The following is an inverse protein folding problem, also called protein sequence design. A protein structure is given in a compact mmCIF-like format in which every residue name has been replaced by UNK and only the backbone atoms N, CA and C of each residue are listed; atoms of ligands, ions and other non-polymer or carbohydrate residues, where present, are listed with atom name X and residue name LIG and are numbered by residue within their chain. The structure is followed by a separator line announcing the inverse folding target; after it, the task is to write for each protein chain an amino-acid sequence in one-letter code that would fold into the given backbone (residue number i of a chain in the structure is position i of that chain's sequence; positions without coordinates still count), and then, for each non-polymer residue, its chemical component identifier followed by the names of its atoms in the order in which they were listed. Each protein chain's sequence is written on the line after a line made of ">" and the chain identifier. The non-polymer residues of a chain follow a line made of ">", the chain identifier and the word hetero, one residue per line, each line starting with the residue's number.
data_IF_221374107581
#
_entry.id   IF_221374107581
#
_cell.length_a   1.000
_cell.length_b   1.000
_cell.length_c   1.000
_cell.angle_alpha   90.00
_cell.angle_beta   90.00
_cell.angle_gamma   90.00
#
_symmetry.space_group_name_H-M   'P 1'
#
loop_
_entity.id
_entity.type
_entity.pdbx_description
1 polymer ?
#
# COMPACT_ATOMS: atom_id res chain seq x y z
N UNK A 1 -18.26 -19.46 -10.85
CA UNK A 1 -18.51 -19.93 -9.59
C UNK A 1 -18.75 -21.37 -9.66
N UNK A 2 -19.24 -21.92 -10.15
CA UNK A 2 -20.09 -23.25 -9.98
C UNK A 2 -18.94 -24.24 -10.84
N UNK A 3 -17.68 -23.89 -11.88
CA UNK A 3 -16.63 -24.87 -12.48
C UNK A 3 -15.84 -25.00 -12.03
N UNK A 4 -15.29 -23.54 -10.79
CA UNK A 4 -13.93 -23.26 -9.92
C UNK A 4 -14.40 -24.32 -8.73
N UNK A 5 -15.40 -24.03 -8.27
CA UNK A 5 -15.70 -25.37 -6.51
C UNK A 5 -15.44 -26.95 -7.07
N UNK A 6 -16.08 -27.19 -8.48
CA UNK A 6 -16.03 -28.63 -8.97
C UNK A 6 -14.75 -28.69 -9.12
N UNK A 7 -14.14 -27.91 -9.09
CA UNK A 7 -12.57 -28.52 -9.45
C UNK A 7 -11.83 -28.71 -8.70
N UNK A 8 -11.82 -27.97 -7.65
CA UNK A 8 -11.44 -28.40 -6.11
C UNK A 8 -11.80 -29.05 -5.60
N UNK A 9 -13.30 -29.73 -5.87
CA UNK A 9 -13.73 -30.98 -4.97
C UNK A 9 -12.73 -31.91 -5.46
N UNK A 10 -12.74 -31.95 -6.73
CA UNK A 10 -12.05 -33.73 -7.29
C UNK A 10 -10.32 -33.43 -6.59
N UNK A 11 -9.77 -32.19 -6.88
CA UNK A 11 -8.48 -32.20 -5.92
C UNK A 11 -8.62 -32.52 -4.41
N UNK A 12 -9.34 -32.07 -4.24
CA UNK A 12 -9.81 -32.51 -2.56
C UNK A 12 -10.04 -33.97 -2.01
N UNK A 13 -10.51 -34.82 -3.16
CA UNK A 13 -10.57 -35.93 -2.98
C UNK A 13 -9.25 -36.97 -3.16
N UNK A 14 -8.79 -36.43 -4.68
CA UNK A 14 -7.76 -37.08 -4.91
C UNK A 14 -6.52 -37.05 -3.73
N UNK A 15 -6.22 -35.87 -2.98
CA UNK A 15 -5.58 -35.99 -1.96
C UNK A 15 -5.92 -36.89 -0.75
N UNK A 16 -7.16 -36.73 -0.89
CA UNK A 16 -7.71 -37.88 0.32
C UNK A 16 -7.55 -39.23 0.65
N UNK A 17 -7.19 -39.52 -1.15
CA UNK A 17 -7.09 -41.35 -1.23
C UNK A 17 -5.57 -41.46 -1.36
N UNK A 18 -4.90 -40.07 -2.00
CA UNK A 18 -3.19 -40.46 -2.01
C UNK A 18 -3.03 -40.45 -0.61
N UNK A 19 -3.41 -40.01 0.49
CA UNK A 19 -3.28 -39.84 2.02
C UNK A 19 -3.95 -41.30 2.40
N UNK A 20 -4.96 -41.48 2.21
CA UNK A 20 -5.33 -42.83 2.70
C UNK A 20 -4.57 -44.42 2.48
N UNK A 21 -3.90 -43.82 0.79
CA UNK A 21 -3.07 -44.96 0.02
C UNK A 21 -1.78 -45.13 1.37
N UNK A 22 -1.26 -44.02 0.81
CA UNK A 22 0.25 -43.75 1.83
C UNK A 22 -0.06 -44.11 3.45
N UNK A 23 -1.34 -44.14 4.37
CA UNK A 23 -1.78 -44.62 5.43
C UNK A 23 -1.43 -46.21 5.56
N UNK A 24 -2.37 -47.17 4.36
CA UNK A 24 -2.09 -48.17 4.62
C UNK A 24 -1.09 -48.45 3.54
N UNK A 25 -0.29 -48.34 3.17
CA UNK A 25 1.28 -48.55 2.63
C UNK A 25 2.03 -48.78 3.64
N UNK A 26 1.62 -47.59 4.47
CA UNK A 26 2.73 -47.13 5.80
C UNK A 26 2.54 -48.56 6.44
N UNK A 27 1.29 -48.45 7.12
CA UNK A 27 0.65 -49.86 7.86
C UNK A 27 0.95 -51.18 7.67
N UNK A 28 1.06 -51.56 6.47
CA UNK A 28 1.61 -52.55 5.74
C UNK A 28 3.37 -52.75 5.88
N UNK A 29 3.91 -51.63 6.11
CA UNK A 29 5.70 -51.66 6.13
C UNK A 29 5.59 -52.02 7.60
N UNK A 30 4.84 -51.01 8.27
CA UNK A 30 5.30 -51.30 10.21
C UNK A 30 4.69 -52.88 10.07
N UNK A 31 3.58 -53.41 9.56
CA UNK A 31 3.54 -54.86 10.06
C UNK A 31 4.52 -55.96 9.52
N UNK A 32 5.23 -55.82 8.59
CA UNK A 32 6.20 -56.32 8.08
C UNK A 32 7.49 -56.03 8.77
N UNK A 33 8.25 -54.93 9.14
CA UNK A 33 8.95 -54.83 10.05
C UNK A 33 8.78 -54.27 11.84
N UNK A 34 7.63 -54.91 12.11
CA UNK A 34 6.69 -55.15 13.36
C UNK A 34 7.74 -54.97 14.47
N UNK A 35 8.63 -56.12 14.92
CA UNK A 35 9.55 -56.37 16.01
C UNK A 35 10.23 -55.08 15.98
N UNK A 36 11.08 -54.55 15.19
CA UNK A 36 12.07 -53.68 15.32
C UNK A 36 10.99 -52.20 15.15
N UNK A 37 10.36 -52.15 14.88
CA UNK A 37 9.31 -51.14 14.74
C UNK A 37 9.03 -50.63 15.84
N UNK A 38 8.55 -51.91 16.86
CA UNK A 38 8.22 -51.96 18.17
C UNK A 38 8.70 -51.33 19.28
N UNK A 39 10.66 -52.02 18.86
CA UNK A 39 11.75 -51.84 19.76
C UNK A 39 11.82 -50.33 19.87
N UNK A 40 11.70 -49.71 18.37
CA UNK A 40 12.08 -48.52 18.23
C UNK A 40 10.71 -46.96 18.52
N UNK A 41 9.49 -47.92 18.84
CA UNK A 41 8.62 -47.04 19.31
C UNK A 41 8.75 -46.98 20.68
N UNK A 42 8.51 -48.57 21.48
CA UNK A 42 8.72 -48.44 23.18
C UNK A 42 9.56 -47.57 23.57
N UNK A 43 10.91 -47.96 22.74
CA UNK A 43 12.26 -47.30 23.25
C UNK A 43 12.31 -45.01 23.49
N UNK A 44 11.21 -44.81 22.23
CA UNK A 44 10.87 -43.40 21.87
C UNK A 44 10.06 -42.95 23.30
N UNK A 45 9.00 -43.92 23.27
CA UNK A 45 7.95 -43.55 24.43
C UNK A 45 8.60 -43.49 25.42
N UNK A 46 9.13 -44.43 26.26
CA UNK A 46 10.19 -44.44 27.15
C UNK A 46 10.85 -43.22 27.59
N UNK A 47 11.66 -42.91 26.57
CA UNK A 47 12.66 -41.75 26.92
C UNK A 47 11.73 -39.90 26.93
N UNK A 48 10.67 -40.50 26.40
CA UNK A 48 9.82 -39.15 25.85
C UNK A 48 8.92 -39.33 28.10
N UNK A 49 8.33 -40.23 27.86
CA UNK A 49 7.66 -40.59 29.54
C UNK A 49 9.09 -40.29 30.61
N UNK A 50 10.11 -40.82 30.70
CA UNK A 50 11.25 -40.60 31.57
C UNK A 50 11.50 -38.89 31.46
N UNK A 51 11.65 -38.05 30.43
CA UNK A 51 11.93 -36.99 29.83
C UNK A 51 10.73 -36.22 30.59
N UNK A 52 9.21 -36.68 30.80
CA UNK A 52 7.82 -35.57 30.89
C UNK A 52 7.93 -35.92 32.53
N UNK A 53 8.43 -37.23 33.48
CA UNK A 53 8.50 -37.02 34.95
C UNK A 53 10.08 -36.34 35.01
N UNK A 54 11.15 -36.28 35.00
CA UNK A 54 12.11 -35.70 35.03
C UNK A 54 11.33 -34.18 35.09
N UNK A 55 10.98 -33.71 34.08
CA UNK A 55 10.60 -32.04 33.94
C UNK A 55 9.25 -31.99 35.06
N UNK A 56 8.62 -33.06 35.43
CA UNK A 56 7.96 -32.47 36.51
C UNK A 56 8.27 -32.65 38.10
N UNK A 57 9.51 -33.52 37.94
CA UNK A 57 9.69 -33.26 39.31
C UNK A 57 11.34 -32.21 39.33
N UNK A 58 11.51 -31.08 38.26
CA UNK A 58 12.36 -30.68 38.28
C UNK A 58 11.73 -29.06 38.39
N UNK A 59 10.06 -28.89 38.23
CA UNK A 59 9.13 -27.73 38.38
C UNK A 59 8.65 -27.99 39.35
N UNK A 60 8.75 -27.14 40.97
CA UNK A 60 8.52 -26.73 42.06
C UNK A 60 7.14 -26.16 41.93
N UNK A 61 5.73 -27.21 42.06
CA UNK A 61 4.54 -26.26 41.98
C UNK A 61 4.23 -26.16 43.25
N UNK A 62 4.37 -24.67 43.84
CA UNK A 62 3.91 -24.30 44.97
C UNK A 62 2.69 -23.76 44.66
N UNK A 63 1.69 -24.29 44.60
CA UNK A 63 0.29 -23.61 44.53
C UNK A 63 -0.71 -24.07 43.86
N UNK A 64 -1.45 -24.96 44.64
CA UNK A 64 -2.76 -25.27 44.22
C UNK A 64 -3.51 -25.46 43.14
N UNK A 65 -2.78 -26.28 42.31
CA UNK A 65 -3.25 -27.26 41.19
C UNK A 65 -2.83 -28.67 41.57
N UNK A 66 -2.87 -29.08 42.63
CA UNK A 66 -3.00 -30.26 43.06
C UNK A 66 -3.78 -31.39 42.64
N UNK A 67 -4.86 -30.94 41.92
CA UNK A 67 -5.90 -31.96 41.54
C UNK A 67 -6.43 -32.00 40.10
N UNK A 68 -5.56 -31.15 39.05
CA UNK A 68 -5.60 -31.61 38.01
C UNK A 68 -5.00 -32.14 36.42
N UNK A 69 -3.70 -32.72 37.46
CA UNK A 69 -2.43 -33.46 36.82
C UNK A 69 -2.19 -34.80 37.40
N UNK A 70 -2.91 -35.02 38.56
CA UNK A 70 -1.86 -36.93 38.93
C UNK A 70 -2.37 -37.49 38.23
N UNK A 71 -3.17 -37.76 37.40
CA UNK A 71 -4.34 -38.99 37.14
C UNK A 71 -3.36 -39.05 35.34
N UNK A 72 -2.43 -37.72 35.36
CA UNK A 72 -1.36 -38.02 33.96
C UNK A 72 0.02 -38.65 34.41
N UNK A 73 0.62 -38.23 35.54
CA UNK A 73 2.06 -37.94 36.17
C UNK A 73 1.66 -39.82 36.86
N UNK A 74 0.26 -39.77 37.49
CA UNK A 74 0.67 -41.42 38.12
C UNK A 74 0.25 -42.44 36.96
N UNK A 75 -0.46 -42.38 36.17
CA UNK A 75 -0.84 -43.28 35.23
C UNK A 75 0.76 -43.18 34.59
N UNK A 76 1.49 -42.31 34.50
CA UNK A 76 3.31 -42.45 33.40
C UNK A 76 3.53 -43.33 34.09
N UNK A 77 3.54 -42.84 35.65
CA UNK A 77 5.06 -43.63 36.78
C UNK A 77 4.18 -45.10 36.78
N UNK A 78 2.64 -45.63 36.54
CA UNK A 78 2.57 -46.72 36.35
C UNK A 78 3.09 -47.29 34.95
N UNK A 79 3.11 -46.94 34.02
CA UNK A 79 3.31 -47.32 32.72
C UNK A 79 4.79 -47.39 32.27
N UNK A 80 5.66 -46.98 33.07
CA UNK A 80 7.21 -46.72 33.03
C UNK A 80 7.50 -47.95 32.77
N UNK A 81 7.44 -48.80 33.57
CA UNK A 81 8.31 -50.16 33.99
C UNK A 81 7.73 -50.84 32.94
N UNK A 82 6.69 -50.76 32.18
CA UNK A 82 6.31 -51.21 30.93
C UNK A 82 6.88 -51.16 29.90
N UNK A 83 7.41 -49.70 29.78
CA UNK A 83 7.75 -49.37 28.75
C UNK A 83 9.51 -49.03 28.21
N UNK A 84 10.15 -49.45 29.76
CA UNK A 84 11.28 -49.50 29.70
C UNK A 84 12.39 -50.99 29.02
N UNK A 85 12.79 -50.52 27.99
CA UNK A 85 13.44 -51.68 27.47
C UNK A 85 14.56 -52.55 28.25
N UNK A 86 15.20 -52.18 29.56
CA UNK A 86 16.22 -53.21 30.14
C UNK A 86 15.20 -53.86 30.45
N UNK A 87 13.98 -54.20 31.26
CA UNK A 87 13.06 -55.12 32.34
C UNK A 87 12.77 -56.37 31.20
N UNK A 88 12.96 -55.82 29.45
CA UNK A 88 12.19 -57.19 28.97
C UNK A 88 13.12 -58.08 28.35
N UNK A 89 13.45 -59.37 29.17
CA UNK A 89 14.17 -60.51 28.15
C UNK A 89 12.77 -61.57 28.71
N UNK A 90 11.67 -62.18 28.39
CA UNK A 90 10.81 -63.52 28.55
C UNK A 90 9.91 -63.08 28.70
N UNK A 91 8.83 -61.71 28.39
CA UNK A 91 7.50 -61.62 28.36
C UNK A 91 6.57 -62.20 27.89
N UNK A 92 5.39 -62.35 28.69
CA UNK A 92 4.32 -63.55 28.09
C UNK A 92 3.17 -62.59 27.17
N UNK A 93 2.92 -63.14 26.14
CA UNK A 93 2.04 -62.50 25.11
C UNK A 93 0.88 -61.69 25.27
N UNK A 94 0.19 -62.20 26.69
CA UNK A 94 -0.73 -61.55 27.37
C UNK A 94 -0.49 -60.39 28.17
N UNK A 95 0.80 -60.43 28.77
CA UNK A 95 1.44 -58.96 28.97
C UNK A 95 2.16 -58.04 28.57
N UNK A 96 2.26 -58.73 26.71
CA UNK A 96 2.71 -57.88 25.93
C UNK A 96 1.58 -56.66 25.21
N UNK A 97 0.21 -57.23 25.07
CA UNK A 97 -0.69 -56.53 24.94
C UNK A 97 -1.34 -55.30 25.74
N UNK A 98 -0.84 -56.02 26.66
CA UNK A 98 -0.91 -54.63 28.16
C UNK A 98 -0.34 -53.44 27.74
N UNK A 99 0.75 -53.86 27.84
CA UNK A 99 2.00 -52.68 27.35
C UNK A 99 1.89 -51.82 25.96
N UNK A 100 1.10 -52.75 25.29
CA UNK A 100 1.04 -51.60 23.73
C UNK A 100 -0.35 -50.86 23.95
N UNK A 101 -1.42 -51.28 25.31
CA UNK A 101 -2.56 -50.91 25.33
C UNK A 101 -2.02 -49.70 25.89
N UNK A 102 -1.74 -49.69 26.59
CA UNK A 102 -0.61 -48.46 27.67
C UNK A 102 -0.17 -47.56 27.11
N UNK A 103 1.30 -47.73 25.89
CA UNK A 103 1.98 -47.21 25.20
C UNK A 103 0.96 -46.31 24.21
N UNK A 104 0.23 -46.89 23.62
CA UNK A 104 -1.46 -46.37 22.61
C UNK A 104 -1.61 -45.20 23.23
N UNK A 105 -2.45 -45.53 24.73
CA UNK A 105 -2.79 -44.83 25.73
C UNK A 105 -2.07 -43.28 25.69
N UNK A 106 -0.93 -43.89 26.12
CA UNK A 106 0.18 -42.38 26.29
C UNK A 106 0.35 -42.35 25.17
N UNK A 107 0.45 -42.46 24.07
CA UNK A 107 0.96 -41.78 22.89
C UNK A 107 -0.58 -40.91 22.30
N UNK A 108 -1.78 -41.49 22.54
CA UNK A 108 -2.87 -40.55 22.35
C UNK A 108 -2.85 -39.29 23.21
N UNK A 109 -2.46 -39.68 24.39
CA UNK A 109 -2.24 -38.16 25.78
C UNK A 109 -1.38 -37.24 25.32
N UNK A 110 -0.45 -37.61 24.91
CA UNK A 110 0.78 -36.86 24.87
C UNK A 110 1.16 -35.82 23.53
N UNK A 111 0.53 -36.95 22.75
CA UNK A 111 0.43 -36.23 20.90
C UNK A 111 -0.40 -35.95 20.04
N UNK A 112 -1.09 -36.67 20.30
CA UNK A 112 -2.28 -36.29 19.50
C UNK A 112 -3.37 -35.78 19.88
N UNK A 113 -3.73 -35.88 21.34
CA UNK A 113 -4.46 -34.41 21.84
C UNK A 113 -3.91 -33.08 21.55
N UNK A 114 -2.84 -32.93 22.28
CA UNK A 114 -2.34 -31.81 22.11
C UNK A 114 -1.80 -31.33 20.87
N UNK A 115 -1.48 -31.65 19.68
CA UNK A 115 -1.24 -31.79 18.70
C UNK A 115 -2.81 -30.95 17.93
N UNK A 116 -3.61 -31.85 18.06
CA UNK A 116 -5.10 -31.69 17.53
C UNK A 116 -6.10 -30.70 18.59
N UNK A 117 -5.53 -30.41 19.49
CA UNK A 117 -5.54 -29.17 20.17
C UNK A 117 -4.90 -27.66 19.67
N UNK A 118 -3.74 -27.87 18.98
CA UNK A 118 -3.27 -26.98 18.56
C UNK A 118 -3.31 -26.56 17.38
N UNK A 119 -4.17 -27.58 16.05
CA UNK A 119 -4.58 -27.63 15.55
C UNK A 119 -6.19 -26.87 14.89
N UNK A 120 -6.78 -27.14 16.11
CA UNK A 120 -8.15 -26.29 16.38
C UNK A 120 -7.75 -25.01 16.72
N UNK A 121 -7.25 -24.80 17.87
CA UNK A 121 -6.97 -23.32 17.98
C UNK A 121 -6.51 -22.77 17.06
N UNK A 122 -5.70 -23.33 15.72
CA UNK A 122 -5.03 -22.33 14.95
C UNK A 122 -5.86 -22.54 13.55
N UNK A 123 -7.20 -23.58 13.42
CA UNK A 123 -8.39 -23.21 11.91
C UNK A 123 -8.80 -22.13 12.93
N UNK A 124 -9.09 -21.39 13.67
CA UNK A 124 -9.46 -20.00 14.21
C UNK A 124 -8.66 -18.71 14.33
N UNK A 125 -7.38 -18.97 13.66
CA UNK A 125 -6.84 -17.87 14.44
C UNK A 125 -5.45 -17.45 13.16
N UNK A 126 -6.32 -17.31 12.10
CA UNK A 126 -5.54 -16.46 10.30
C UNK A 126 -6.08 -15.58 10.44
N UNK A 127 -5.28 -14.85 10.86
CA UNK A 127 -5.52 -13.38 10.85
C UNK A 127 -5.94 -12.50 9.60
N UNK A 128 -5.83 -13.03 8.51
CA UNK A 128 -6.48 -12.67 7.55
C UNK A 128 -8.12 -13.18 7.39
N UNK A 129 -8.64 -13.96 7.86
CA UNK A 129 -9.34 -13.99 8.18
C UNK A 129 -10.39 -13.38 9.36
N UNK A 130 -10.33 -13.51 10.16
CA UNK A 130 -10.20 -12.48 11.30
C UNK A 130 -10.46 -11.12 10.43
N UNK A 131 -9.72 -10.35 9.74
CA UNK A 131 -9.80 -9.13 9.21
C UNK A 131 -10.78 -8.76 8.44
N UNK A 132 -10.64 -10.04 7.64
CA UNK A 132 -11.93 -10.09 6.43
C UNK A 132 -12.92 -10.34 6.86
N UNK A 133 -13.49 -11.10 8.03
CA UNK A 133 -14.69 -11.28 8.18
C UNK A 133 -15.19 -10.08 9.86
N UNK A 134 -14.39 -9.95 10.19
CA UNK A 134 -14.29 -8.69 11.66
C UNK A 134 -14.87 -7.59 11.15
N UNK A 135 -13.91 -6.82 10.05
CA UNK A 135 -14.01 -5.53 9.54
C UNK A 135 -14.36 -5.31 8.15
N UNK A 136 -15.65 -4.34 7.98
CA UNK A 136 -15.67 -4.35 6.62
C UNK A 136 -14.46 -2.86 6.72
N UNK A 137 -14.81 -1.83 5.03
CA UNK A 137 -13.68 -1.34 4.58
C UNK A 137 -14.01 0.22 5.62
N UNK A 138 -15.25 0.37 6.18
CA UNK A 138 -15.41 1.12 6.81
C UNK A 138 -14.69 1.14 8.05
N UNK A 139 -14.84 0.00 8.68
CA UNK A 139 -14.79 -0.18 10.33
C UNK A 139 -13.45 0.09 10.13
N UNK A 140 -12.60 -1.25 9.32
CA UNK A 140 -11.20 -0.81 9.43
C UNK A 140 -10.77 0.85 9.46
N UNK A 141 -11.22 1.71 8.92
CA UNK A 141 -11.07 2.79 8.54
C UNK A 141 -11.74 3.88 9.53
N UNK A 142 -12.27 3.46 10.41
CA UNK A 142 -12.81 4.01 11.80
C UNK A 142 -11.70 3.49 13.00
N UNK A 143 -11.83 1.85 13.10
CA UNK A 143 -10.83 1.48 14.50
C UNK A 143 -9.44 1.68 14.14
N UNK A 144 -9.18 2.20 12.99
CA UNK A 144 -7.60 1.98 12.72
C UNK A 144 -6.46 1.06 13.64
N UNK A 145 -7.18 -0.45 12.87
CA UNK A 145 -6.33 -1.62 13.94
C UNK A 145 -4.34 -1.36 13.92
N UNK A 146 -4.56 -0.84 12.53
CA UNK A 146 -2.79 -0.25 12.06
C UNK A 146 -3.07 1.21 12.56
N UNK A 147 -1.89 2.08 13.18
CA UNK A 147 -1.95 3.07 13.19
C UNK A 147 -1.57 3.66 12.22
N UNK A 148 -2.24 4.64 11.70
CA UNK A 148 -2.27 5.42 10.10
C UNK A 148 -2.26 6.80 10.27
N UNK A 149 -2.20 7.73 9.61
CA UNK A 149 -2.54 9.27 9.58
C UNK A 149 -3.96 9.00 9.08
N UNK A 150 -5.26 9.66 9.89
CA UNK A 150 -6.40 9.92 10.04
C UNK A 150 -6.47 11.07 8.89
N UNK A 151 -7.41 10.66 7.79
CA UNK A 151 -7.89 11.73 7.24
C UNK A 151 -9.27 11.75 7.18
N UNK A 152 -9.87 12.35 8.03
CA UNK A 152 -11.12 11.95 8.48
C UNK A 152 -11.93 13.30 7.55
N UNK A 153 -11.32 14.23 7.19
CA UNK A 153 -12.39 15.35 5.89
C UNK A 153 -12.61 14.27 4.56
N UNK A 154 -11.66 12.79 4.22
CA UNK A 154 -12.61 12.09 2.88
C UNK A 154 -13.48 10.81 3.40
N UNK A 155 -13.78 10.84 4.86
CA UNK A 155 -15.10 10.46 5.25
C UNK A 155 -16.27 11.17 5.16
N UNK A 156 -16.21 12.54 4.97
CA UNK A 156 -17.39 13.51 4.96
C UNK A 156 -17.48 13.90 3.52
N UNK A 157 -16.60 13.27 2.42
CA UNK A 157 -17.36 13.39 0.89
C UNK A 157 -17.61 11.92 0.13
N UNK A 158 -17.96 11.36 1.33
CA UNK A 158 -18.18 10.22 0.86
C UNK A 158 -20.37 10.57 1.02
N UNK A 159 -20.93 10.61 -0.37
CA UNK A 159 -21.97 10.25 -0.35
C UNK A 159 -22.16 9.36 -1.50
N UNK A 160 -21.28 9.45 -2.71
CA UNK A 160 -20.87 8.88 -4.03
C UNK A 160 -20.72 7.19 -3.94
N UNK A 161 -19.91 6.48 -2.78
CA UNK A 161 -19.60 5.48 -2.92
C UNK A 161 -20.47 4.56 -2.61
N UNK A 162 -21.60 5.09 -1.81
CA UNK A 162 -22.78 3.98 -1.40
C UNK A 162 -23.94 3.46 -2.41
N UNK A 163 -23.82 3.58 -3.74
CA UNK A 163 -24.16 3.12 -4.76
C UNK A 163 -23.72 1.69 -5.48
N UNK A 164 -23.16 0.71 -4.42
CA UNK A 164 -23.02 -0.75 -4.74
C UNK A 164 -21.59 -0.96 -5.26
N UNK A 165 -20.76 -1.09 -5.02
CA UNK A 165 -19.30 -1.49 -5.76
C UNK A 165 -19.88 -3.34 -5.89
N UNK A 166 -20.83 -3.45 -6.59
CA UNK A 166 -20.48 -4.89 -7.08
C UNK A 166 -19.09 -5.42 -7.91
N UNK A 167 -18.33 -6.16 -7.12
CA UNK A 167 -17.96 -6.78 -7.93
C UNK A 167 -18.39 -7.99 -8.65
N UNK A 168 -18.64 -7.18 -9.77
CA UNK A 168 -18.63 -8.44 -10.95
C UNK A 168 -17.51 -8.80 -11.47
N UNK A 169 -17.15 -10.30 -11.87
CA UNK A 169 -15.76 -10.79 -12.89
C UNK A 169 -15.68 -10.36 -14.08
N UNK A 170 -15.82 -9.41 -14.12
CA UNK A 170 -15.70 -8.76 -15.85
C UNK A 170 -14.46 -7.75 -16.36
N UNK A 171 -13.46 -8.11 -15.48
CA UNK A 171 -12.52 -7.35 -15.62
C UNK A 171 -11.91 -5.99 -17.20
N UNK A 172 -13.24 -5.93 -18.05
CA UNK A 172 -12.88 -5.41 -19.33
C UNK A 172 -13.71 -4.36 -19.70
N UNK A 173 -15.00 -4.43 -19.40
CA UNK A 173 -16.56 -3.53 -19.60
C UNK A 173 -16.94 -2.36 -18.49
N UNK A 174 -16.17 -2.10 -17.59
CA UNK A 174 -16.58 -1.29 -16.45
C UNK A 174 -15.61 -0.34 -16.08
N UNK A 175 -14.80 0.25 -16.96
CA UNK A 175 -14.39 1.40 -16.34
C UNK A 175 -14.93 2.39 -16.69
N UNK A 176 -16.09 2.65 -17.55
CA UNK A 176 -16.78 3.77 -17.30
C UNK A 176 -17.40 4.48 -16.39
N UNK A 177 -17.79 3.62 -14.95
CA UNK A 177 -18.53 3.68 -14.29
C UNK A 177 -18.45 5.07 -13.14
N UNK A 178 -16.86 5.77 -13.06
CA UNK A 178 -16.06 6.56 -12.45
C UNK A 178 -16.55 8.01 -13.38
N UNK A 179 -16.93 7.76 -14.19
CA UNK A 179 -17.75 9.16 -14.96
C UNK A 179 -18.89 9.68 -14.98
N UNK A 180 -20.12 9.35 -14.35
CA UNK A 180 -21.50 9.83 -14.43
C UNK A 180 -21.64 11.12 -13.40
N UNK A 181 -20.39 11.32 -12.45
CA UNK A 181 -20.32 12.56 -11.56
C UNK A 181 -19.74 13.34 -11.63
N UNK A 182 -19.18 13.67 -13.41
CA UNK A 182 -18.82 14.73 -14.03
C UNK A 182 -20.07 15.43 -14.48
N UNK A 183 -20.52 16.70 -14.15
CA UNK A 183 -21.77 18.05 -14.38
C UNK A 183 -23.20 17.23 -14.39
N UNK A 184 -23.58 16.72 -12.54
CA UNK A 184 -24.41 18.05 -11.81
C UNK A 184 -24.10 18.92 -10.91
N UNK A 185 -24.56 19.85 -10.68
CA UNK A 185 -23.71 20.84 -10.24
C UNK A 185 -23.73 20.68 -8.72
N UNK A 186 -22.54 20.73 -8.03
CA UNK A 186 -22.95 20.73 -6.59
C UNK A 186 -21.19 20.25 -6.13
N UNK A 187 -20.71 21.48 -6.06
CA UNK A 187 -19.07 22.33 -5.56
C UNK A 187 -18.09 20.68 -4.76
N UNK A 188 -17.66 19.91 -5.05
CA UNK A 188 -16.51 19.68 -4.43
C UNK A 188 -15.13 20.07 -5.64
N UNK A 189 -15.05 20.89 -5.70
CA UNK A 189 -14.03 21.66 -6.91
C UNK A 189 -12.26 20.88 -6.78
N UNK A 190 -12.01 20.65 -5.33
CA UNK A 190 -10.96 20.01 -5.49
C UNK A 190 -10.06 18.89 -5.18
N UNK A 191 -11.09 17.59 -5.13
CA UNK A 191 -10.92 16.67 -5.28
C UNK A 191 -10.98 15.81 -6.76
N UNK A 192 -11.09 16.06 -7.46
CA UNK A 192 -10.83 15.63 -9.01
C UNK A 192 -9.60 15.17 -9.28
N UNK A 193 -9.73 14.35 -9.39
CA UNK A 193 -8.62 13.57 -10.38
C UNK A 193 -7.50 14.62 -11.09
N UNK A 194 -6.29 14.07 -11.69
CA UNK A 194 -5.63 15.19 -12.79
C UNK A 194 -6.10 15.21 -13.42
N UNK A 195 -6.17 16.64 -14.45
CA UNK A 195 -6.98 16.93 -15.42
C UNK A 195 -6.32 16.40 -16.94
N UNK A 196 -6.43 15.70 -17.72
CA UNK A 196 -6.25 14.92 -18.75
C UNK A 196 -5.61 16.24 -19.55
N UNK A 197 -4.20 16.48 -20.31
CA UNK A 197 -4.08 17.64 -21.18
C UNK A 197 -5.50 18.36 -22.11
N UNK A 198 -6.34 17.40 -22.29
CA UNK A 198 -7.17 18.06 -23.29
C UNK A 198 -8.43 18.45 -22.20
N UNK A 199 -8.37 18.17 -21.00
CA UNK A 199 -9.40 18.26 -20.16
C UNK A 199 -9.02 19.84 -19.73
N UNK A 200 -7.76 20.11 -19.38
CA UNK A 200 -7.28 21.06 -18.95
C UNK A 200 -7.04 22.14 -20.23
N UNK A 201 -6.64 22.18 -21.69
CA UNK A 201 -7.02 23.03 -22.43
C UNK A 201 -8.07 23.39 -22.87
N UNK A 202 -9.46 22.80 -22.61
CA UNK A 202 -10.62 23.29 -22.19
C UNK A 202 -10.92 24.37 -21.09
N UNK A 203 -10.45 23.79 -19.87
CA UNK A 203 -10.43 23.89 -18.71
C UNK A 203 -9.99 25.81 -18.50
N UNK A 204 -8.73 25.55 -19.08
CA UNK A 204 -8.14 27.19 -19.16
C UNK A 204 -8.88 28.21 -20.01
N UNK A 205 -9.77 27.40 -21.23
CA UNK A 205 -10.34 28.59 -21.94
C UNK A 205 -9.24 28.64 -23.56
N UNK A 206 -8.03 27.57 -24.26
CA UNK A 206 -7.50 27.51 -24.99
C UNK A 206 -8.28 26.85 -26.22
N UNK A 207 -9.37 26.75 -25.92
CA UNK A 207 -10.14 26.44 -27.32
C UNK A 207 -11.60 26.93 -27.02
N UNK A 208 -11.54 27.96 -27.79
CA UNK A 208 -12.45 29.07 -27.67
C UNK A 208 -14.04 28.42 -28.35
N UNK A 209 -14.05 27.25 -29.47
CA UNK A 209 -15.17 26.69 -30.01
C UNK A 209 -16.13 26.34 -29.05
N UNK A 210 -17.43 26.07 -28.38
CA UNK A 210 -18.00 25.60 -27.37
C UNK A 210 -18.14 24.37 -27.68
N UNK A 211 -18.95 24.26 -29.17
CA UNK A 211 -19.24 23.03 -30.02
C UNK A 211 -18.25 21.98 -30.34
N UNK A 212 -17.06 22.12 -30.51
CA UNK A 212 -15.84 21.47 -30.28
C UNK A 212 -15.65 21.21 -28.96
N UNK A 213 -15.20 21.86 -27.69
CA UNK A 213 -15.58 21.87 -26.53
C UNK A 213 -16.40 20.55 -25.99
N UNK A 214 -18.06 20.68 -26.49
CA UNK A 214 -18.96 19.51 -25.88
C UNK A 214 -17.81 18.50 -26.59
N UNK A 215 -17.89 18.57 -27.92
CA UNK A 215 -17.54 17.45 -28.61
C UNK A 215 -16.47 16.38 -28.18
N UNK A 216 -15.42 16.75 -27.61
CA UNK A 216 -14.13 16.57 -26.43
C UNK A 216 -14.78 15.79 -25.40
N UNK A 217 -16.04 17.33 -24.35
CA UNK A 217 -16.05 16.52 -23.37
C UNK A 217 -17.14 15.35 -23.35
N UNK A 218 -17.69 15.46 -24.71
CA UNK A 218 -19.06 14.34 -24.59
C UNK A 218 -18.09 12.78 -25.06
N UNK A 219 -16.65 13.04 -25.70
CA UNK A 219 -15.97 12.04 -25.82
C UNK A 219 -14.70 11.81 -24.66
N UNK A 220 -15.12 11.34 -23.72
CA UNK A 220 -13.95 10.93 -23.11
C UNK A 220 -13.48 9.30 -23.42
N UNK A 221 -13.27 9.27 -24.97
CA UNK A 221 -12.34 8.17 -25.61
C UNK A 221 -11.19 8.41 -25.19
N UNK A 222 -10.28 7.50 -25.22
CA UNK A 222 -8.84 7.16 -25.34
C UNK A 222 -8.36 8.12 -26.45
N UNK A 223 -7.77 9.20 -25.99
CA UNK A 223 -7.24 10.17 -27.01
C UNK A 223 -7.53 9.55 -28.92
N UNK A 224 -8.18 10.43 -29.75
CA UNK A 224 -8.24 9.33 -30.87
C UNK A 224 -7.72 10.49 -31.89
N UNK A 225 -6.31 10.22 -32.05
CA UNK A 225 -5.18 11.27 -32.65
C UNK A 225 -5.51 11.00 -34.29
N UNK A 226 -7.18 10.43 -34.98
CA UNK A 226 -7.78 11.28 -36.01
C UNK A 226 -7.92 12.18 -35.98
N UNK A 227 -8.22 13.03 -35.00
CA UNK A 227 -9.26 14.18 -35.59
C UNK A 227 -8.52 15.21 -34.26
N UNK A 228 -7.37 14.74 -33.75
CA UNK A 228 -6.57 16.01 -32.68
C UNK A 228 -5.89 17.02 -33.59
N UNK A 229 -5.78 16.85 -34.47
CA UNK A 229 -5.10 17.92 -35.83
C UNK A 229 -6.14 19.01 -36.44
N UNK A 230 -7.50 18.48 -36.06
CA UNK A 230 -8.70 19.02 -36.45
C UNK A 230 -8.99 20.21 -35.38
N UNK A 231 -9.01 19.33 -34.32
CA UNK A 231 -9.50 20.15 -32.58
C UNK A 231 -8.66 21.11 -32.16
N UNK A 232 -7.40 21.04 -32.64
CA UNK A 232 -6.48 22.08 -31.78
C UNK A 232 -5.36 22.68 -32.52
N UNK A 233 -5.89 22.32 -34.18
CA UNK A 233 -5.24 23.78 -34.89
C UNK A 233 -5.18 25.06 -34.41
N UNK A 234 -5.89 25.94 -33.77
CA UNK A 234 -5.67 27.09 -33.13
C UNK A 234 -4.84 27.11 -31.97
N UNK A 235 -4.26 26.14 -31.61
CA UNK A 235 -3.64 26.24 -30.44
C UNK A 235 -2.31 27.01 -30.40
N UNK A 236 -1.67 28.08 -29.87
CA UNK A 236 -0.02 28.35 -29.81
C UNK A 236 0.64 27.80 -29.06
N UNK A 237 1.91 27.58 -28.91
CA UNK A 237 2.90 27.83 -27.92
C UNK A 237 2.78 28.68 -26.49
N UNK A 238 2.58 29.97 -27.30
CA UNK A 238 2.42 31.33 -26.78
C UNK A 238 1.40 31.37 -25.71
N UNK A 239 0.08 30.42 -26.33
CA UNK A 239 -1.08 30.80 -25.68
C UNK A 239 -0.85 29.64 -24.42
N UNK A 240 -0.04 28.36 -24.43
CA UNK A 240 -0.24 27.44 -23.84
C UNK A 240 0.86 28.20 -22.25
N UNK A 241 2.03 28.98 -23.25
CA UNK A 241 3.07 29.47 -21.95
C UNK A 241 2.35 30.22 -21.27
N UNK A 242 1.80 31.14 -21.38
CA UNK A 242 0.93 32.29 -21.11
C UNK A 242 0.14 31.69 -19.74
N UNK A 243 -0.73 30.54 -19.93
CA UNK A 243 -1.21 30.03 -18.89
C UNK A 243 -0.44 29.00 -18.05
N UNK A 244 0.41 28.59 -18.43
CA UNK A 244 1.61 27.48 -17.63
C UNK A 244 1.87 28.48 -16.67
N UNK A 245 2.25 29.71 -17.24
CA UNK A 245 3.05 30.84 -16.46
C UNK A 245 2.16 31.08 -15.31
N UNK A 246 0.64 31.56 -15.67
CA UNK A 246 -0.01 32.18 -14.33
C UNK A 246 0.01 30.72 -12.98
N UNK A 247 0.28 29.51 -13.46
CA UNK A 247 0.16 28.39 -12.40
C UNK A 247 1.33 28.72 -11.73
N UNK A 248 2.64 29.61 -12.02
CA UNK A 248 3.96 29.58 -11.32
C UNK A 248 4.07 29.48 -9.79
N UNK A 249 2.94 30.40 -8.93
CA UNK A 249 2.88 30.61 -7.61
C UNK A 249 3.38 31.74 -7.65
N UNK A 250 4.07 31.97 -6.49
CA UNK A 250 4.80 33.29 -5.91
C UNK A 250 6.44 33.43 -6.05
N UNK A 251 6.97 34.21 -6.10
CA UNK A 251 8.02 34.04 -5.81
C UNK A 251 8.93 33.94 -4.36
N UNK A 252 9.69 33.13 -4.76
CA UNK A 252 10.61 32.82 -3.64
C UNK A 252 11.36 33.52 -2.45
N UNK A 253 11.13 33.82 -1.78
CA UNK A 253 11.81 35.21 -0.33
C UNK A 253 11.95 34.16 0.46
N UNK A 254 12.55 33.36 0.51
CA UNK A 254 13.09 32.26 1.61
C UNK A 254 11.74 31.93 2.64
N UNK A 255 11.76 31.15 3.82
CA UNK A 255 10.62 30.44 4.31
C UNK A 255 9.94 31.60 5.33
N UNK A 256 10.08 33.10 5.56
CA UNK A 256 9.87 33.86 6.38
C UNK A 256 7.86 34.05 5.14
N UNK A 257 8.51 33.82 3.86
CA UNK A 257 7.35 34.27 2.88
C UNK A 257 6.16 33.30 2.86
N UNK A 258 6.07 31.99 3.85
CA UNK A 258 5.09 31.11 3.15
C UNK A 258 4.04 31.53 3.94
N UNK A 259 3.07 30.67 3.66
CA UNK A 259 2.13 30.08 4.48
C UNK A 259 2.12 29.49 5.78
N UNK A 260 0.84 29.43 6.81
CA UNK A 260 1.49 28.90 8.18
C UNK A 260 1.24 27.40 7.73
N UNK A 261 0.34 27.21 6.88
CA UNK A 261 0.90 25.30 6.53
C UNK A 261 1.90 24.99 5.45
N UNK A 262 2.52 25.74 5.03
CA UNK A 262 3.76 25.49 3.86
C UNK A 262 4.85 25.94 4.71
N UNK A 263 5.22 26.39 5.69
CA UNK A 263 5.95 26.55 7.12
C UNK A 263 5.84 25.48 7.78
N UNK A 264 4.82 24.79 7.70
CA UNK A 264 4.25 23.73 8.74
C UNK A 264 4.86 22.10 8.02
N UNK A 265 4.72 22.29 6.62
CA UNK A 265 5.16 20.91 5.93
C UNK A 265 6.55 21.04 5.43
N UNK A 266 6.92 22.25 5.03
CA UNK A 266 8.64 22.63 5.08
C UNK A 266 9.84 22.26 6.29
N UNK A 267 8.77 22.82 7.57
CA UNK A 267 9.37 22.32 9.17
C UNK A 267 9.35 20.50 8.93
N UNK A 268 8.25 19.64 8.51
CA UNK A 268 8.41 18.35 8.57
C UNK A 268 9.65 18.08 7.23
N UNK A 269 9.78 18.40 6.79
CA UNK A 269 10.75 18.29 5.42
C UNK A 269 12.10 18.51 5.90
N UNK A 270 12.04 19.74 6.49
CA UNK A 270 13.78 19.68 7.26
C UNK A 270 13.68 18.74 8.04
N UNK A 271 13.30 18.22 9.41
CA UNK A 271 12.70 17.12 10.55
C UNK A 271 13.31 15.95 9.76
N UNK A 272 12.70 15.80 8.45
CA UNK A 272 12.77 14.77 7.79
C UNK A 272 14.37 14.35 7.37
N UNK A 273 14.79 15.47 6.58
CA UNK A 273 15.89 15.75 6.02
C UNK A 273 17.51 15.95 7.22
N UNK A 274 17.14 15.74 8.41
CA UNK A 274 17.79 16.17 9.84
C UNK A 274 17.51 14.33 10.36
N UNK A 275 17.03 13.20 9.94
CA UNK A 275 16.70 12.39 10.30
C UNK A 275 15.87 12.44 11.61
N UNK A 276 15.42 13.21 11.77
CA UNK A 276 14.22 13.26 13.06
C UNK A 276 12.58 13.00 12.72
N UNK A 277 12.67 11.92 12.06
CA UNK A 277 11.29 11.47 10.96
C UNK A 277 10.09 11.16 12.41
N UNK A 278 10.65 11.16 13.48
CA UNK A 278 9.22 11.02 14.37
C UNK A 278 8.44 12.31 14.59
N UNK A 279 9.47 12.90 15.03
CA UNK A 279 8.90 14.45 14.75
C UNK A 279 8.21 15.06 13.85
N UNK A 280 9.06 15.20 12.22
CA UNK A 280 8.46 15.40 11.25
C UNK A 280 7.07 14.60 11.13
N UNK A 281 6.95 13.34 11.62
CA UNK A 281 5.69 13.00 11.50
C UNK A 281 4.77 13.25 12.45
N UNK A 282 4.89 13.69 13.43
CA UNK A 282 3.96 14.27 14.69
C UNK A 282 3.38 15.55 14.18
N UNK A 283 4.25 16.35 13.40
CA UNK A 283 4.02 17.46 12.82
C UNK A 283 3.24 17.86 11.44
N UNK A 284 3.03 16.11 10.64
CA UNK A 284 2.32 16.18 9.71
C UNK A 284 1.08 15.54 9.91
N UNK A 285 0.82 14.59 11.04
CA UNK A 285 -0.16 13.98 11.53
C UNK A 285 -0.92 15.49 12.52
N UNK A 286 -0.63 16.32 12.79
CA UNK A 286 -1.33 17.79 13.65
C UNK A 286 -1.58 18.80 12.40
N UNK A 287 -1.02 18.77 11.32
CA UNK A 287 -1.67 19.32 9.99
C UNK A 287 -2.91 18.75 9.89
N UNK A 288 -2.88 17.30 9.69
CA UNK A 288 -4.10 16.65 9.08
C UNK A 288 -5.13 16.42 10.48
N UNK A 289 -5.05 16.26 11.14
CA UNK A 289 -6.17 16.40 12.46
C UNK A 289 -6.37 17.86 12.29
N UNK A 290 -5.86 18.84 12.15
CA UNK A 290 -5.62 20.18 12.47
C UNK A 290 -6.78 20.78 11.01
N UNK A 291 -6.59 20.06 9.79
CA UNK A 291 -6.88 20.08 8.77
C UNK A 291 -8.55 19.90 8.49
N UNK A 292 -8.68 18.45 9.12
CA UNK A 292 -9.97 17.80 9.20
C UNK A 292 -10.50 18.27 10.31
N UNK A 293 -10.40 19.06 11.28
CA UNK A 293 -11.02 19.92 12.22
C UNK A 293 -11.60 21.50 11.29
N UNK A 294 -11.09 22.00 10.38
CA UNK A 294 -11.13 22.91 10.07
C UNK A 294 -12.12 22.98 8.91
N UNK A 295 -11.90 21.96 7.76
CA UNK A 295 -12.34 21.57 6.70
C UNK A 295 -14.15 22.18 6.99
N UNK A 296 -14.77 22.82 5.79
CA UNK A 296 -13.62 23.21 4.72
C UNK A 296 -12.89 24.72 4.19
N UNK A 297 -13.40 25.24 5.42
CA UNK A 297 -12.59 26.77 5.50
C UNK A 297 -11.17 26.74 5.66
N UNK A 298 -10.38 26.87 4.48
CA UNK A 298 -8.85 27.52 4.29
C UNK A 298 -8.39 28.67 5.46
N UNK A 299 -9.19 29.53 5.52
CA UNK A 299 -8.77 30.67 6.31
C UNK A 299 -9.00 30.43 8.13
N UNK A 300 -9.81 29.59 8.43
CA UNK A 300 -10.09 28.48 9.67
C UNK A 300 -8.63 27.92 9.52
N UNK A 301 -8.51 27.01 8.76
CA UNK A 301 -7.25 26.15 9.21
C UNK A 301 -5.79 26.99 9.21
N UNK A 302 -5.67 28.15 8.48
CA UNK A 302 -4.24 29.28 8.15
C UNK A 302 -4.27 30.02 9.77
N UNK A 303 -5.65 30.27 10.56
CA UNK A 303 -5.69 30.80 11.49
C UNK A 303 -5.18 30.12 12.59
N UNK A 304 -5.64 28.44 13.16
CA UNK A 304 -5.97 27.75 13.94
C UNK A 304 -4.02 27.09 14.02
N UNK A 305 -3.52 27.23 12.79
CA UNK A 305 -2.14 26.78 12.55
C UNK A 305 -1.11 27.81 13.07
N UNK A 306 -1.52 29.33 12.82
CA UNK A 306 -0.55 30.55 13.36
C UNK A 306 -0.73 30.70 14.71
N UNK A 307 -2.01 30.28 15.19
CA UNK A 307 -2.10 30.59 17.23
C UNK A 307 -1.80 28.97 17.67
N UNK A 308 -1.60 28.32 17.30
CA UNK A 308 -1.24 26.78 18.05
C UNK A 308 0.47 27.19 18.54
N UNK A 309 0.65 27.60 19.95
CA UNK A 309 2.00 27.38 20.23
C UNK A 309 2.97 26.59 20.04
N UNK A 310 2.67 25.80 20.40
CA UNK A 310 3.20 24.11 19.69
C UNK A 310 3.83 24.18 18.89
N UNK A 311 3.10 23.93 17.77
CA UNK A 311 3.70 24.15 15.90
C UNK A 311 4.24 25.15 15.86
N UNK A 312 3.85 26.44 16.17
CA UNK A 312 4.80 27.65 15.74
C UNK A 312 6.50 27.62 16.19
N UNK A 313 6.59 27.15 17.80
CA UNK A 313 7.68 26.98 18.09
C UNK A 313 8.32 25.69 17.38
N UNK A 314 7.43 24.46 17.43
CA UNK A 314 8.64 23.43 16.22
C UNK A 314 8.67 24.13 14.40
N UNK A 315 8.05 24.85 14.40
CA UNK A 315 7.99 25.61 13.42
C UNK A 315 9.12 26.37 12.99
N UNK A 316 9.49 26.88 13.94
CA UNK A 316 10.52 28.42 14.41
C UNK A 316 11.60 27.54 14.67
N UNK A 317 12.02 26.43 15.46
CA UNK A 317 13.15 25.62 15.97
C UNK A 317 13.91 24.83 14.41
N UNK A 318 12.79 24.71 13.69
CA UNK A 318 12.93 23.44 12.35
C UNK A 318 13.75 24.67 11.39
N UNK A 319 12.84 25.50 11.31
CA UNK A 319 13.62 26.85 10.43
C UNK A 319 15.23 27.05 10.72
N UNK A 320 15.67 27.64 12.11
CA UNK A 320 16.45 28.39 12.51
C UNK A 320 17.65 27.19 12.90
N UNK A 321 17.56 25.81 12.47
CA UNK A 321 18.17 24.64 12.89
C UNK A 321 19.21 24.90 11.50
N UNK A 322 20.66 23.87 11.49
CA UNK A 322 21.82 23.99 10.82
C UNK A 322 21.14 23.16 9.24
N UNK A 323 20.10 21.88 10.05
CA UNK A 323 19.24 21.24 8.47
C UNK A 323 18.29 22.39 7.76
N UNK A 324 18.24 23.49 8.53
CA UNK A 324 16.88 24.40 7.95
C UNK A 324 17.55 25.30 7.13
N UNK A 325 18.97 25.59 7.61
CA UNK A 325 19.69 27.14 6.67
C UNK A 325 20.58 26.00 5.65
N UNK A 326 20.62 24.58 5.79
CA UNK A 326 21.33 24.18 4.50
C UNK A 326 20.40 23.74 3.15
N UNK A 327 18.90 23.61 3.72
CA UNK A 327 17.93 23.57 2.71
C UNK A 327 17.75 24.95 2.00
N UNK A 328 17.72 25.90 2.91
CA UNK A 328 16.87 26.95 2.61
C UNK A 328 18.07 27.99 1.69
N UNK A 329 19.52 27.61 1.70
CA UNK A 329 20.67 27.95 1.09
C UNK A 329 20.69 27.30 -0.39
N UNK A 330 19.75 25.88 -0.61
CA UNK A 330 19.70 24.82 -1.71
C UNK A 330 18.76 25.56 -2.40
N UNK A 331 17.55 26.16 -1.94
CA UNK A 331 16.55 26.78 -2.22
C UNK A 331 16.81 27.68 -3.03
N UNK A 332 18.11 28.86 -2.55
CA UNK A 332 18.59 29.97 -3.77
C UNK A 332 18.63 30.09 -4.93
N UNK A 333 18.66 29.09 -5.48
CA UNK A 333 19.19 28.61 -6.74
C UNK A 333 17.56 28.51 -7.32
N UNK A 334 16.20 29.04 -6.76
CA UNK A 334 15.09 29.14 -7.52
C UNK A 334 14.54 30.74 -6.92
N UNK A 335 13.83 30.87 -8.19
CA UNK A 335 12.90 32.22 -7.76
C UNK A 335 11.86 31.94 -8.08
N UNK A 336 11.03 31.25 -7.91
CA UNK A 336 9.86 30.80 -7.15
C UNK A 336 9.52 29.61 -6.68
N UNK A 337 8.79 29.78 -5.57
CA UNK A 337 8.14 28.97 -3.99
C UNK A 337 7.85 27.73 -4.41
N UNK A 338 7.91 27.77 -5.51
CA UNK A 338 6.77 26.25 -5.42
C UNK A 338 7.97 25.45 -6.01
N UNK A 339 9.03 25.98 -7.31
CA UNK A 339 9.91 24.90 -7.77
C UNK A 339 11.34 25.22 -6.75
N UNK A 340 11.45 25.72 -5.66
CA UNK A 340 11.78 26.04 -4.08
C UNK A 340 11.33 25.09 -2.82
N UNK A 341 10.33 24.75 -3.01
CA UNK A 341 9.29 23.23 -2.62
C UNK A 341 10.00 21.80 -2.93
N UNK A 342 9.81 22.23 -4.36
CA UNK A 342 10.42 21.01 -4.76
C UNK A 342 11.70 20.16 -4.79
N UNK A 343 12.75 21.41 -4.65
CA UNK A 343 14.06 21.22 -4.26
C UNK A 343 13.76 20.72 -2.57
N UNK A 344 13.15 21.08 -1.86
CA UNK A 344 13.57 21.07 -0.21
C UNK A 344 12.74 19.46 -0.04
N UNK A 345 11.73 19.35 -1.37
CA UNK A 345 11.32 17.72 -1.12
C UNK A 345 12.33 16.90 -1.41
N UNK A 346 12.39 17.37 -2.71
CA UNK A 346 13.47 16.17 -3.43
C UNK A 346 14.81 15.92 -2.28
N UNK A 347 15.11 16.70 -1.85
CA UNK A 347 16.40 17.11 -0.87
C UNK A 347 16.65 16.26 0.48
N UNK A 348 14.96 16.23 0.86
CA UNK A 348 14.74 15.31 2.17
C UNK A 348 14.24 14.02 1.76
N UNK A 349 13.92 13.95 0.89
CA UNK A 349 14.53 12.60 0.33
C UNK A 349 15.32 11.93 0.03
N UNK A 350 16.00 12.61 -0.61
CA UNK A 350 17.87 11.91 -0.40
C UNK A 350 18.15 11.59 0.50
N UNK A 351 18.57 12.18 1.55
CA UNK A 351 18.98 12.40 2.77
C UNK A 351 18.03 11.43 3.80
N UNK A 352 17.13 11.24 4.05
CA UNK A 352 16.23 10.93 5.27
C UNK A 352 15.34 9.91 4.76
N UNK A 353 15.54 9.21 3.02
CA UNK A 353 15.04 8.20 2.86
C UNK A 353 13.23 8.56 2.24
N UNK A 354 12.50 7.53 2.87
CA UNK A 354 11.05 7.39 2.16
C UNK A 354 10.09 8.60 2.57
N UNK A 355 9.82 9.61 1.96
CA UNK A 355 8.52 10.47 2.23
C UNK A 355 7.93 10.75 1.37
N UNK A 356 6.05 10.20 1.84
CA UNK A 356 5.19 9.78 0.52
C UNK A 356 4.22 11.45 0.59
N UNK A 357 4.04 11.51 -0.56
CA UNK A 357 2.72 12.63 -0.70
C UNK A 357 1.46 12.53 0.21
N UNK A 358 1.27 11.50 0.51
CA UNK A 358 -0.04 10.70 0.92
C UNK A 358 0.03 11.32 2.64
N UNK A 359 1.01 11.57 3.33
CA UNK A 359 1.29 12.03 4.54
C UNK A 359 0.53 14.12 4.34
N UNK A 360 0.38 14.32 3.67
CA UNK A 360 -0.16 15.44 3.06
C UNK A 360 -1.12 16.15 2.07
N UNK A 361 -2.37 14.89 1.94
CA UNK A 361 -3.20 15.09 0.80
C UNK A 361 -4.22 16.43 1.65
N UNK A 362 -4.41 16.77 2.03
CA UNK A 362 -5.05 17.96 2.69
C UNK A 362 -4.40 18.93 1.54
N UNK A 363 -3.05 19.06 1.32
CA UNK A 363 -2.90 20.36 0.09
C UNK A 363 -3.49 20.15 -0.93
N UNK A 364 -3.77 19.31 -1.57
CA UNK A 364 -4.53 18.97 -3.04
C UNK A 364 -5.97 19.93 -2.62
N UNK A 365 -6.89 19.93 -1.19
CA UNK A 365 -8.04 20.91 -0.98
C UNK A 365 -7.29 22.24 -0.90
N UNK A 366 -6.52 22.58 -0.67
CA UNK A 366 -5.97 23.90 -0.27
C UNK A 366 -5.21 24.42 -1.56
N UNK A 367 -4.31 23.77 -2.61
CA UNK A 367 -3.35 24.48 -3.60
C UNK A 367 -3.34 22.99 -3.92
N UNK A 368 -3.85 23.24 -4.96
CA UNK A 368 -3.97 22.00 -5.86
C UNK A 368 -2.37 21.79 -6.91
N UNK A 369 -1.98 23.09 -7.60
CA UNK A 369 -1.30 23.22 -8.19
C UNK A 369 0.17 22.87 -7.32
N UNK A 370 0.17 23.53 -6.55
CA UNK A 370 1.32 23.07 -5.14
C UNK A 370 1.42 21.34 -4.85
N UNK A 371 -0.27 20.63 -4.69
CA UNK A 371 0.09 19.68 -4.67
C UNK A 371 1.03 18.92 -5.69
N UNK A 372 0.27 18.72 -7.03
CA UNK A 372 0.45 17.64 -8.13
C UNK A 372 1.99 18.38 -8.16
N UNK A 373 2.32 19.67 -8.27
CA UNK A 373 4.00 20.11 -8.14
C UNK A 373 5.24 19.37 -7.65
N UNK A 374 4.52 18.88 -6.07
CA UNK A 374 5.01 18.17 -4.84
C UNK A 374 4.94 16.50 -4.87
N UNK A 375 3.95 16.36 -5.42
CA UNK A 375 3.47 14.77 -6.14
C UNK A 375 4.25 13.78 -7.48
N UNK A 376 4.10 15.35 -8.30
CA UNK A 376 5.51 14.49 -9.55
C UNK A 376 6.51 15.18 -9.17
N UNK A 377 7.34 15.10 -8.11
CA UNK A 377 8.59 15.51 -7.82
C UNK A 377 9.55 14.18 -7.56
N UNK A 378 9.98 14.10 -8.72
CA UNK A 378 10.88 12.97 -8.86
C UNK A 378 10.31 11.69 -10.21
N UNK A 379 9.14 12.08 -10.42
CA UNK A 379 8.44 11.70 -11.73
C UNK A 379 9.52 11.82 -12.76
N UNK A 380 8.93 11.45 -14.01
CA UNK A 380 9.93 11.62 -15.51
C UNK A 380 9.05 12.39 -16.18
N UNK A 381 7.89 12.09 -15.65
CA UNK A 381 6.22 12.96 -16.42
C UNK A 381 5.55 13.46 -15.63
N UNK A 382 5.48 14.40 -15.72
CA UNK A 382 4.60 15.83 -14.65
C UNK A 382 2.90 15.61 -15.35
N UNK A 383 2.27 15.77 -14.08
CA UNK A 383 0.93 16.12 -14.69
C UNK A 383 0.76 17.86 -15.31
N UNK A 384 -0.36 17.78 -16.48
CA UNK A 384 -0.54 18.75 -16.63
C UNK A 384 -0.58 20.18 -15.83
N UNK A 385 -1.49 20.18 -15.18
CA UNK A 385 -1.82 21.22 -14.32
C UNK A 385 -0.18 21.34 -13.21
N UNK A 386 0.82 21.04 -13.33
CA UNK A 386 2.14 20.99 -12.79
C UNK A 386 3.47 21.00 -13.49
N UNK A 387 3.12 21.01 -15.01
CA UNK A 387 3.79 20.65 -15.93
C UNK A 387 4.80 22.27 -15.77
N UNK A 388 4.24 23.20 -16.07
CA UNK A 388 5.01 24.78 -16.17
C UNK A 388 6.12 24.95 -15.17
N UNK A 389 5.87 24.49 -13.85
CA UNK A 389 6.85 24.18 -12.65
C UNK A 389 7.58 23.31 -13.08
N UNK A 390 7.36 22.34 -13.05
CA UNK A 390 8.97 21.54 -13.60
C UNK A 390 9.28 21.79 -14.64
N UNK A 391 8.89 22.24 -15.84
CA UNK A 391 9.73 22.89 -16.80
C UNK A 391 10.75 23.93 -16.34
N UNK A 392 10.28 25.05 -15.58
CA UNK A 392 11.00 25.89 -15.11
C UNK A 392 11.90 25.57 -13.91
N UNK A 393 11.50 24.31 -12.74
CA UNK A 393 12.50 23.75 -12.09
C UNK A 393 13.34 23.24 -12.77
N UNK A 394 13.41 22.80 -13.80
CA UNK A 394 14.55 22.12 -15.04
C UNK A 394 15.62 22.88 -14.61
N UNK A 395 14.56 24.07 -15.94
CA UNK A 395 15.86 25.09 -16.30
C UNK A 395 16.79 25.54 -14.80
N UNK A 396 16.05 25.80 -14.24
CA UNK A 396 17.14 26.39 -12.86
C UNK A 396 17.91 25.49 -12.49
N UNK A 397 17.68 24.00 -12.18
CA UNK A 397 18.59 23.21 -11.95
C UNK A 397 19.60 23.15 -13.03
N UNK A 398 19.26 23.54 -14.29
CA UNK A 398 20.34 23.47 -15.76
C UNK A 398 21.07 24.70 -15.16
N UNK A 399 20.78 25.79 -15.16
CA UNK A 399 21.48 26.84 -15.09
C UNK A 399 22.15 27.12 -13.75
N UNK A 400 21.86 26.55 -12.65
CA UNK A 400 22.15 26.67 -11.37
C UNK A 400 22.08 28.01 -10.96
N UNK A 401 20.72 28.79 -11.04
CA UNK A 401 20.57 30.16 -11.05
C UNK A 401 19.23 30.03 -10.77
N UNK A 402 18.82 30.83 -10.07
CA UNK A 402 17.29 31.75 -9.62
C UNK A 402 16.99 32.36 -11.27
N UNK A 403 15.64 32.07 -11.80
CA UNK A 403 15.32 32.36 -12.76
C UNK A 403 13.42 33.23 -12.88
N UNK A 404 13.96 34.70 -12.69
CA UNK A 404 12.67 35.28 -12.39
C UNK A 404 11.82 35.13 -13.49
N UNK A 405 12.93 34.72 -14.68
CA UNK A 405 12.09 34.89 -16.36
C UNK A 405 11.20 33.67 -16.03
N UNK A 406 9.91 33.26 -16.20
CA UNK A 406 9.17 32.12 -16.44
C UNK A 406 9.38 31.64 -17.84
N UNK A 407 9.95 30.30 -17.47
CA UNK A 407 10.44 29.28 -18.05
C UNK A 407 9.77 27.86 -18.49
N UNK A 408 8.70 27.65 -19.36
CA UNK A 408 7.47 27.10 -19.07
C UNK A 408 7.87 26.22 -21.00
N UNK A 409 8.45 26.99 -21.32
CA UNK A 409 8.16 26.89 -23.02
C UNK A 409 8.30 25.41 -23.41
N UNK A 410 9.77 24.34 -22.64
CA UNK A 410 9.57 23.23 -22.62
C UNK A 410 8.11 22.38 -22.25
N UNK A 411 7.64 22.70 -21.34
CA UNK A 411 6.08 21.85 -21.06
C UNK A 411 5.28 22.33 -22.39
N UNK A 412 5.06 23.83 -22.92
CA UNK A 412 4.19 23.95 -23.94
C UNK A 412 4.52 23.13 -25.08
N UNK A 413 5.68 23.39 -25.73
CA UNK A 413 6.25 22.32 -26.77
C UNK A 413 5.84 20.98 -26.47
N UNK A 414 6.46 20.34 -25.73
CA UNK A 414 6.19 19.07 -25.10
C UNK A 414 4.84 18.53 -24.99
N UNK A 415 3.65 19.41 -25.03
CA UNK A 415 2.10 19.24 -25.06
C UNK A 415 2.07 19.44 -26.23
N UNK A 416 2.20 20.60 -27.06
CA UNK A 416 1.57 20.33 -28.49
C UNK A 416 2.66 19.87 -29.53
N UNK A 417 3.80 19.97 -29.58
CA UNK A 417 4.91 18.76 -30.33
C UNK A 417 4.34 17.26 -30.31
N UNK A 418 4.85 16.79 -28.76
CA UNK A 418 5.30 15.84 -28.42
C UNK A 418 3.70 14.88 -28.31
N UNK A 419 2.86 15.56 -27.31
CA UNK A 419 1.52 15.10 -27.29
C UNK A 419 0.62 14.87 -28.00
N UNK A 420 0.06 15.95 -28.88
CA UNK A 420 -0.93 16.58 -29.72
C UNK A 420 -0.60 16.32 -30.97
N UNK A 421 0.88 16.89 -31.03
CA UNK A 421 1.18 16.89 -32.55
C UNK A 421 1.95 15.61 -33.17
N UNK A 422 1.57 14.64 -32.07
CA UNK A 422 2.15 13.26 -32.35
C UNK A 422 1.38 12.52 -33.72
N UNK A 423 2.89 11.89 -34.50
CA UNK A 423 2.21 11.27 -35.44
C UNK A 423 1.76 10.23 -35.39
N UNK A 424 1.12 9.39 -36.32
CA UNK A 424 1.12 7.72 -36.41
C UNK A 424 2.09 6.76 -36.23
N UNK A 425 3.54 7.16 -37.13
CA UNK A 425 4.40 6.82 -37.23
C UNK A 425 5.00 6.88 -36.17
N UNK A 426 5.65 7.92 -35.20
CA UNK A 426 6.23 8.18 -34.39
C UNK A 426 5.44 7.19 -33.08
N UNK A 427 4.23 7.06 -32.75
CA UNK A 427 3.15 6.58 -32.19
C UNK A 427 3.86 5.06 -32.03
N UNK A 428 3.64 4.50 -33.21
CA UNK A 428 4.01 3.29 -33.99
C UNK A 428 5.74 3.09 -33.52
N UNK A 429 6.22 3.56 -33.50
CA UNK A 429 7.82 3.59 -33.11
C UNK A 429 7.56 3.83 -31.43
N UNK A 430 6.90 4.23 -30.64
CA UNK A 430 7.35 4.65 -29.22
C UNK A 430 6.63 3.57 -28.82
N UNK A 431 5.64 2.80 -29.50
CA UNK A 431 4.76 1.84 -28.89
C UNK A 431 5.64 0.10 -29.20
N UNK A 432 6.33 0.76 -29.83
CA UNK A 432 7.72 -0.95 -30.44
C UNK A 432 8.67 -0.80 -29.25
N UNK A 433 9.07 0.46 -29.14
CA UNK A 433 10.70 0.87 -28.16
C UNK A 433 9.96 1.02 -27.32
N UNK A 434 8.69 1.15 -26.30
CA UNK A 434 8.11 0.67 -25.09
C UNK A 434 8.04 -1.11 -25.19
N UNK A 435 7.66 -1.85 -25.93
CA UNK A 435 7.14 -3.32 -25.72
C UNK A 435 8.99 -3.78 -26.09
N UNK A 436 9.88 -3.15 -26.49
CA UNK A 436 11.14 -3.58 -26.47
C UNK A 436 11.46 -3.65 -25.18
N UNK A 437 11.18 -2.52 -24.47
CA UNK A 437 11.77 -2.26 -22.97
C UNK A 437 11.65 -3.63 -21.76
N UNK A 438 9.98 -3.45 -21.94
CA UNK A 438 8.97 -3.83 -21.10
C UNK A 438 9.93 -5.55 -21.03
N UNK A 439 9.62 -5.86 -19.34
CA UNK A 439 10.05 -7.33 -18.89
C UNK A 439 9.34 -8.29 -20.06
N UNK A 440 10.19 -9.27 -20.35
CA UNK A 440 9.19 -10.65 -20.77
C UNK A 440 8.42 -11.12 -20.15
N UNK A 441 8.30 -11.25 -18.96
CA UNK A 441 7.56 -11.91 -18.22
C UNK A 441 6.00 -11.00 -18.45
N UNK A 442 6.14 -9.72 -18.62
CA UNK A 442 4.63 -8.78 -18.68
C UNK A 442 4.40 -8.96 -20.49
N UNK A 443 5.09 -9.27 -21.71
CA UNK A 443 5.07 -9.65 -22.82
C UNK A 443 3.92 -11.12 -22.32
N UNK A 444 4.75 -12.16 -21.98
CA UNK A 444 3.88 -13.41 -22.22
C UNK A 444 2.76 -13.24 -21.26
N UNK A 445 2.29 -12.30 -20.24
CA UNK A 445 1.32 -12.30 -19.94
C UNK A 445 0.26 -11.58 -20.70
N UNK A 446 0.37 -10.47 -21.64
CA UNK A 446 -0.56 -10.07 -22.74
C UNK A 446 -1.07 -11.24 -23.83
N UNK A 447 0.48 -11.63 -23.98
CA UNK A 447 0.27 -12.64 -25.16
C UNK A 447 -0.85 -14.02 -24.47
N UNK A 448 -0.84 -14.38 -23.29
CA UNK A 448 -1.63 -15.50 -22.79
C UNK A 448 -2.94 -14.59 -22.68
N UNK A 449 -3.39 -13.48 -21.92
CA UNK A 449 -4.45 -12.84 -22.24
C UNK A 449 -5.28 -12.44 -23.80
N UNK A 450 -4.49 -12.46 -24.42
CA UNK A 450 -5.41 -11.97 -26.17
C UNK A 450 -5.33 -13.45 -26.62
N UNK A 451 -4.10 -14.29 -26.45
CA UNK A 451 -4.73 -15.74 -26.75
C UNK A 451 -6.27 -16.46 -26.06
N UNK A 452 -6.05 -16.35 -24.89
CA UNK A 452 -7.68 -16.52 -24.31
C UNK A 452 -8.83 -15.35 -25.18
N UNK A 453 -8.64 -14.75 -25.07
CA UNK A 453 -9.49 -13.81 -25.86
C UNK A 453 -10.23 -14.23 -27.44
N UNK A 454 -8.81 -15.31 -27.75
CA UNK A 454 -9.08 -15.41 -29.10
C UNK A 454 -9.59 -16.61 -29.72
N UNK A 455 -9.63 -17.20 -28.16
CA UNK A 455 -10.66 -18.63 -28.59
C UNK A 455 -12.11 -18.52 -27.83
#
# INVERSE_FOLDING_TARGET
>A
MNSEKQSNGDEQLRTAILILMAFLGTGSLIHLARDKAMEFISTIAWYHVKTVLWFSDLIPFNGDIDNSIPFVTDLLLDIEPYLNPFTGFGVDPELWWKIHQAASVAFLMIYLLPTMLVIWLSFGRRPDLIFRNGYSLDSLWETQPIKGTKVGFLDRLSPALDNGFQIGSTAAENVGYLINTIHSGSKSDHLEPALSPEEWLISEGLIPDKDKAEKLANKLVPFDQKNADELFQDITIDGINEVLEDKMGSTWNGFKSLNNYEMGLVAALILHYDFQQGLGREILLFLNATFDASYPDKDRFEQVLGRNRWLQGKIKESLDSEAGRKLENKSLIHGWKNTALVTILRRARLEGGVLPTANFLWLKLIDRTLWYTLNNAGNAVSSIESSGVHAHFRAEIQSNIPLLRKNVFQASRSLLEDYLGMKQDQFARRKLQYNLVRPMGNKLREYAETWQSSI
#
